data_IF_386402165864
#
_entry.id   IF_386402165864
#
_cell.length_a   1.000
_cell.length_b   1.000
_cell.length_c   1.000
_cell.angle_alpha   90.00
_cell.angle_beta   90.00
_cell.angle_gamma   90.00
#
_symmetry.space_group_name_H-M   'P 1'
#
loop_
_entity.id
_entity.type
_entity.pdbx_description
1 polymer ?
#
# COMPACT_ATOMS: atom_id res chain seq x y z
N UNK A 1 -41.86 26.26 52.74
CA UNK A 1 -41.24 27.42 51.60
C UNK A 1 -40.61 26.50 50.62
N UNK A 2 -40.75 26.96 49.12
CA UNK A 2 -40.10 26.67 48.04
C UNK A 2 -38.56 26.33 48.13
N UNK A 3 -38.21 25.60 47.30
CA UNK A 3 -37.06 25.71 46.58
C UNK A 3 -36.58 24.09 46.27
N UNK A 4 -37.01 23.70 45.07
CA UNK A 4 -36.74 23.43 43.50
C UNK A 4 -34.85 23.32 43.89
N UNK A 5 -34.58 21.67 43.59
CA UNK A 5 -33.62 21.22 42.86
C UNK A 5 -33.69 20.15 41.74
N UNK A 6 -33.83 20.91 40.89
CA UNK A 6 -34.34 20.20 39.00
C UNK A 6 -32.95 19.33 38.78
N UNK A 7 -33.61 17.84 38.69
CA UNK A 7 -32.84 17.09 38.17
C UNK A 7 -33.20 16.54 37.17
N UNK A 8 -33.72 16.65 36.01
CA UNK A 8 -34.37 16.04 35.03
C UNK A 8 -33.37 15.23 34.35
N UNK A 9 -33.19 13.73 34.24
CA UNK A 9 -32.71 13.03 34.09
C UNK A 9 -33.41 12.69 33.10
N UNK A 10 -32.91 13.50 31.99
CA UNK A 10 -33.03 13.04 30.49
C UNK A 10 -33.22 11.86 29.78
N UNK A 11 -33.65 11.15 29.59
CA UNK A 11 -34.28 9.86 28.73
C UNK A 11 -33.90 10.32 27.52
N UNK A 12 -32.40 11.08 27.23
CA UNK A 12 -32.12 10.37 25.36
C UNK A 12 -32.12 9.04 25.37
N UNK A 13 -33.15 8.76 24.29
CA UNK A 13 -33.39 7.44 23.73
C UNK A 13 -32.61 8.07 22.39
N UNK A 14 -30.91 7.92 22.28
CA UNK A 14 -30.39 7.45 20.86
C UNK A 14 -30.64 5.55 20.86
N UNK A 15 -32.03 5.36 20.08
CA UNK A 15 -32.00 4.45 19.35
C UNK A 15 -31.67 4.70 18.20
N UNK A 16 -30.15 4.25 18.36
CA UNK A 16 -29.81 4.49 16.35
C UNK A 16 -30.02 3.22 15.66
N UNK A 17 -31.76 4.07 14.91
CA UNK A 17 -31.52 3.35 14.29
C UNK A 17 -30.75 3.18 12.92
N UNK A 18 -29.44 2.13 12.97
CA UNK A 18 -28.77 2.30 11.67
C UNK A 18 -29.69 1.67 10.43
N UNK A 19 -30.39 2.86 10.19
CA UNK A 19 -30.56 2.11 8.72
C UNK A 19 -29.54 2.01 8.07
N UNK A 20 -28.96 1.24 7.71
CA UNK A 20 -28.26 1.01 6.80
C UNK A 20 -28.49 1.09 5.46
N UNK A 21 -27.93 2.68 5.59
CA UNK A 21 -27.98 3.35 4.00
C UNK A 21 -27.30 2.45 3.45
N UNK A 22 -27.89 1.72 2.56
CA UNK A 22 -27.23 0.93 1.62
C UNK A 22 -26.44 2.69 0.58
N UNK A 23 -25.15 2.52 1.39
CA UNK A 23 -23.98 3.50 0.69
C UNK A 23 -23.93 2.41 -0.65
N UNK A 24 -24.09 3.06 -1.87
CA UNK A 24 -24.29 2.27 -3.26
C UNK A 24 -22.24 2.07 -3.06
N UNK A 25 -21.76 0.72 -2.66
CA UNK A 25 -20.45 0.86 -2.46
C UNK A 25 -19.64 0.49 -4.35
N UNK A 26 -19.78 1.69 -5.23
CA UNK A 26 -19.27 2.01 -5.79
C UNK A 26 -18.70 -0.01 -6.26
N UNK A 27 -19.18 -0.71 -7.07
CA UNK A 27 -19.17 -2.14 -7.65
C UNK A 27 -18.82 -3.17 -6.71
N UNK A 28 -19.22 -3.79 -5.85
CA UNK A 28 -18.45 -4.96 -5.06
C UNK A 28 -18.24 -5.90 -6.55
N UNK A 29 -17.45 -5.78 -7.59
CA UNK A 29 -16.35 -6.54 -8.20
C UNK A 29 -16.06 -7.20 -7.08
N UNK A 30 -15.81 -8.93 -7.01
CA UNK A 30 -15.07 -9.53 -6.26
C UNK A 30 -13.87 -9.17 -6.69
N UNK A 31 -12.87 -8.40 -5.94
CA UNK A 31 -11.79 -8.19 -6.10
C UNK A 31 -10.98 -9.64 -6.23
N UNK A 32 -10.61 -9.88 -7.49
CA UNK A 32 -10.01 -11.27 -7.67
C UNK A 32 -8.37 -10.80 -8.23
N UNK A 33 -7.45 -11.25 -7.13
CA UNK A 33 -5.85 -10.87 -7.64
C UNK A 33 -5.46 -11.96 -8.04
N UNK A 34 -4.30 -11.36 -9.12
CA UNK A 34 -3.70 -12.39 -9.52
C UNK A 34 -2.18 -12.97 -8.37
N UNK A 35 -2.77 -13.85 -8.59
CA UNK A 35 -1.38 -14.74 -7.75
C UNK A 35 -0.51 -14.87 -8.34
N UNK A 36 -0.02 -14.93 -9.47
CA UNK A 36 1.12 -15.15 -10.24
C UNK A 36 2.17 -14.04 -9.82
N UNK A 37 1.26 -12.73 -10.17
CA UNK A 37 1.61 -11.88 -10.17
C UNK A 37 1.88 -11.30 -8.68
N UNK A 38 1.11 -11.34 -7.98
CA UNK A 38 1.81 -11.44 -6.63
C UNK A 38 2.99 -11.72 -5.96
N UNK A 39 3.08 -13.26 -6.66
CA UNK A 39 4.47 -13.70 -5.94
C UNK A 39 5.69 -12.83 -6.41
N UNK A 40 5.23 -12.87 -7.67
CA UNK A 40 6.57 -12.01 -9.02
C UNK A 40 7.07 -11.45 -7.98
N UNK A 41 5.69 -10.73 -7.99
CA UNK A 41 6.08 -8.99 -7.35
C UNK A 41 6.66 -8.58 -5.75
N UNK A 42 6.40 -9.42 -4.87
CA UNK A 42 6.88 -9.51 -3.71
C UNK A 42 8.35 -10.15 -3.99
N UNK A 43 8.58 -11.56 -4.45
CA UNK A 43 9.92 -12.02 -4.90
C UNK A 43 10.63 -11.14 -4.86
N UNK A 44 10.09 -9.90 -5.83
CA UNK A 44 11.28 -8.79 -6.46
C UNK A 44 11.34 -7.91 -4.94
N UNK A 45 10.32 -7.56 -4.96
CA UNK A 45 10.47 -6.76 -3.23
C UNK A 45 11.77 -7.58 -2.51
N UNK A 46 11.66 -9.19 -1.96
CA UNK A 46 12.52 -9.11 -1.05
C UNK A 46 13.92 -9.85 -1.84
N UNK A 47 14.06 -9.47 -2.47
CA UNK A 47 15.30 -9.65 -2.90
C UNK A 47 16.31 -8.07 -2.91
N UNK A 48 15.43 -7.09 -3.69
CA UNK A 48 15.62 -5.81 -2.70
C UNK A 48 16.23 -5.87 -1.30
N UNK A 49 14.98 -6.14 -0.68
CA UNK A 49 15.17 -6.24 0.86
C UNK A 49 16.25 -6.53 1.31
N UNK A 50 16.43 -7.99 0.83
CA UNK A 50 17.56 -8.69 1.45
C UNK A 50 19.17 -8.19 0.92
N UNK A 51 18.94 -7.53 -0.15
CA UNK A 51 20.36 -7.04 -0.88
C UNK A 51 21.00 -5.57 -0.33
N UNK A 52 19.64 -4.21 -0.43
CA UNK A 52 20.12 -2.96 -0.26
C UNK A 52 20.99 -2.35 0.87
N UNK A 53 21.50 -3.43 1.66
CA UNK A 53 22.18 -2.86 2.71
C UNK A 53 23.97 -3.81 2.62
N UNK A 54 23.64 -4.63 1.75
CA UNK A 54 24.76 -5.74 1.44
C UNK A 54 25.77 -5.64 0.31
N UNK A 55 24.84 -6.06 -1.12
CA UNK A 55 25.39 -6.22 -2.16
C UNK A 55 24.67 -6.10 -3.18
N UNK A 56 24.67 -4.81 -3.68
CA UNK A 56 23.14 -4.57 -4.66
C UNK A 56 24.08 -5.19 -6.25
N UNK A 57 23.98 -6.68 -6.17
CA UNK A 57 24.59 -7.21 -7.21
C UNK A 57 23.79 -7.69 -8.38
N UNK A 58 23.64 -7.88 -9.39
CA UNK A 58 23.20 -8.25 -10.61
C UNK A 58 21.72 -8.57 -10.41
N UNK A 59 21.14 -9.55 -9.51
CA UNK A 59 19.94 -9.41 -9.07
C UNK A 59 19.13 -8.29 -8.52
N UNK A 60 19.82 -7.68 -7.68
CA UNK A 60 19.01 -6.53 -6.84
C UNK A 60 18.86 -5.46 -8.22
N UNK A 61 19.66 -5.42 -9.15
CA UNK A 61 19.06 -4.62 -10.28
C UNK A 61 18.51 -4.66 -11.43
N UNK A 62 18.28 -6.65 -11.41
CA UNK A 62 17.33 -6.90 -12.16
C UNK A 62 15.65 -6.87 -11.38
N UNK A 63 16.06 -7.04 -10.01
CA UNK A 63 14.59 -6.73 -9.47
C UNK A 63 13.82 -5.16 -9.26
N UNK A 64 15.04 -4.32 -9.35
CA UNK A 64 14.45 -2.88 -9.39
C UNK A 64 14.10 -3.12 -11.02
N UNK A 65 14.53 -3.43 -11.98
CA UNK A 65 14.03 -2.92 -13.22
C UNK A 65 12.82 -3.58 -13.14
N UNK A 66 12.83 -4.69 -12.79
CA UNK A 66 11.07 -5.86 -12.74
C UNK A 66 10.23 -4.70 -12.29
N UNK A 67 10.51 -4.19 -10.75
CA UNK A 67 9.34 -2.97 -10.33
C UNK A 67 9.07 -2.26 -11.04
N UNK A 68 10.36 -1.53 -11.75
CA UNK A 68 10.21 0.31 -12.02
C UNK A 68 9.53 -0.35 -13.44
N UNK A 69 8.67 -1.26 -13.70
CA UNK A 69 8.04 -1.32 -14.84
C UNK A 69 6.48 -0.69 -14.28
N UNK A 70 6.07 -1.39 -13.15
CA UNK A 70 4.91 -1.00 -12.37
C UNK A 70 4.40 0.18 -11.82
N UNK A 71 6.04 0.54 -10.89
CA UNK A 71 5.89 1.66 -10.08
C UNK A 71 7.48 2.23 -10.27
N UNK A 72 7.55 3.70 -9.27
CA UNK A 72 8.87 4.45 -9.25
C UNK A 72 9.91 4.08 -8.78
N UNK A 73 10.55 4.24 -9.25
CA UNK A 73 12.25 3.77 -9.03
C UNK A 73 12.90 5.12 -9.00
N UNK A 74 13.48 5.42 -8.33
CA UNK A 74 14.55 6.56 -7.92
C UNK A 74 15.89 6.40 -8.73
N UNK A 75 16.06 5.94 -10.02
CA UNK A 75 17.29 5.24 -10.46
C UNK A 75 18.48 6.71 -10.47
N UNK A 76 18.10 7.30 -10.82
CA UNK A 76 18.85 8.66 -10.96
C UNK A 76 19.66 8.91 -9.12
N UNK A 77 18.93 8.59 -8.36
CA UNK A 77 19.40 8.20 -7.11
C UNK A 77 20.99 8.04 -6.57
N UNK A 78 20.46 6.96 -7.47
CA UNK A 78 21.97 5.97 -7.72
C UNK A 78 22.97 6.67 -8.70
N UNK A 79 22.75 7.44 -9.62
CA UNK A 79 23.94 8.15 -10.32
C UNK A 79 25.23 9.12 -9.48
N UNK A 80 24.32 9.53 -7.92
CA UNK A 80 25.17 10.44 -7.01
C UNK A 80 26.10 9.66 -6.12
N UNK A 81 25.55 8.32 -6.02
CA UNK A 81 26.61 7.12 -4.90
C UNK A 81 26.97 6.40 -5.42
N UNK A 82 28.19 6.34 -6.60
CA UNK A 82 28.77 5.36 -6.91
C UNK A 82 28.26 4.35 -7.43
N UNK A 83 26.99 4.59 -8.04
CA UNK A 83 26.07 3.36 -8.80
C UNK A 83 25.19 2.84 -7.46
N UNK A 84 25.62 3.19 -6.09
CA UNK A 84 24.42 2.18 -5.30
C UNK A 84 23.58 3.21 -5.23
N UNK A 85 22.19 2.40 -5.03
CA UNK A 85 20.76 2.72 -5.01
C UNK A 85 20.75 3.43 -3.13
N UNK A 86 20.82 4.71 -2.82
CA UNK A 86 20.82 4.29 -1.63
C UNK A 86 19.72 4.37 -0.96
N UNK A 87 20.05 3.94 0.33
CA UNK A 87 18.84 3.46 1.61
C UNK A 87 17.92 4.57 1.96
N UNK A 88 18.03 5.88 1.92
CA UNK A 88 16.86 6.83 1.90
C UNK A 88 16.31 6.66 0.89
N UNK A 89 16.50 6.59 -0.27
CA UNK A 89 15.98 6.67 -1.95
C UNK A 89 15.07 5.15 -1.31
N UNK A 90 15.45 4.46 -1.34
CA UNK A 90 15.04 3.04 -1.21
C UNK A 90 13.76 2.69 -0.04
N UNK A 91 13.37 3.72 0.91
CA UNK A 91 12.85 3.66 2.07
C UNK A 91 11.36 4.54 1.62
N UNK A 92 11.54 5.66 0.86
CA UNK A 92 10.68 5.88 -0.16
C UNK A 92 10.10 5.46 -0.68
N UNK A 93 11.18 4.70 -1.60
CA UNK A 93 10.29 4.03 -3.11
C UNK A 93 9.62 2.71 -2.56
N UNK A 94 10.23 2.10 -1.84
CA UNK A 94 9.78 0.75 -1.34
C UNK A 94 8.24 1.14 -0.72
N UNK A 95 7.62 2.00 0.36
CA UNK A 95 6.87 2.72 0.63
C UNK A 95 5.91 2.85 -0.68
N UNK A 96 6.01 3.37 -1.46
CA UNK A 96 5.52 3.66 -3.47
C UNK A 96 5.27 2.13 -3.88
N UNK A 97 6.02 1.30 -4.02
CA UNK A 97 5.90 -0.03 -4.84
C UNK A 97 4.52 -0.69 -3.67
N UNK A 98 4.57 -0.42 -2.38
CA UNK A 98 3.43 -1.17 -1.60
C UNK A 98 2.08 -0.21 -1.80
N UNK A 99 2.42 0.85 -1.89
CA UNK A 99 1.21 1.69 -2.19
C UNK A 99 0.77 1.34 -3.63
N UNK A 100 0.93 1.19 -4.38
CA UNK A 100 1.13 0.91 -6.02
C UNK A 100 0.41 0.05 -6.25
N UNK A 101 1.22 -1.20 -5.40
CA UNK A 101 0.92 -2.74 -5.28
C UNK A 101 -0.81 -3.03 -4.90
N UNK A 102 -1.17 -2.46 -3.39
CA UNK A 102 -2.42 -2.61 -2.73
C UNK A 102 -3.44 -1.34 -3.63
N UNK A 103 -2.86 -0.63 -4.45
CA UNK A 103 -4.25 0.26 -5.28
C UNK A 103 -4.54 -0.81 -6.92
N UNK A 104 -3.58 -1.38 -6.89
CA UNK A 104 -3.82 -2.13 -8.08
C UNK A 104 -3.76 -3.23 -8.29
N UNK A 105 -3.29 -4.20 -7.12
CA UNK A 105 -3.96 -5.49 -6.99
C UNK A 105 -5.62 -6.51 -7.34
N UNK A 106 -6.05 -5.78 -7.52
CA UNK A 106 -7.72 -5.76 -7.95
C UNK A 106 -8.09 -5.96 -9.34
N UNK A 107 -7.36 -5.29 -10.34
CA UNK A 107 -7.18 -4.57 -11.27
C UNK A 107 -6.37 -5.77 -12.37
N UNK A 108 -6.49 -6.83 -12.41
CA UNK A 108 -6.23 -7.95 -12.95
C UNK A 108 -4.73 -7.94 -13.68
N UNK A 109 -3.71 -7.55 -13.17
CA UNK A 109 -2.68 -7.41 -13.57
C UNK A 109 -1.69 -8.16 -14.03
N UNK A 110 -0.99 -7.87 -15.23
CA UNK A 110 -0.34 -8.78 -16.18
C UNK A 110 1.08 -8.84 -16.01
N UNK A 111 1.77 -10.06 -15.82
CA UNK A 111 3.11 -10.12 -15.48
C UNK A 111 3.20 -9.15 -17.13
N UNK A 112 4.34 -8.35 -17.37
CA UNK A 112 5.01 -7.40 -18.66
C UNK A 112 6.58 -8.16 -18.60
N UNK A 113 6.64 -8.35 -19.61
CA UNK A 113 7.87 -8.89 -20.20
C UNK A 113 8.96 -7.77 -20.62
#
# INVERSE_FOLDING_TARGET
MKNILNIIFVMFFFSCSITKKEILSKGSSKCIENKKFKYEFYKNINIVDSLITKNQNESFHKSLKFISIYSHVSYESALNYSRTYPYGAYEKDRKGWMDWYEKNKCSNIQLKN
#
